data_IF_546248166655
#
_entry.id   IF_546248166655
#
_cell.length_a   1.000
_cell.length_b   1.000
_cell.length_c   1.000
_cell.angle_alpha   90.00
_cell.angle_beta   90.00
_cell.angle_gamma   90.00
#
_symmetry.space_group_name_H-M   'P 1'
#
loop_
_entity.id
_entity.type
_entity.pdbx_description
1 polymer ?
#
# COMPACT_ATOMS: atom_id res chain seq x y z
N UNK A 1 -8.22 -33.80 6.04
CA UNK A 1 -9.78 -34.67 6.45
C UNK A 1 -10.30 -34.48 7.81
N UNK A 2 -9.93 -34.07 8.65
CA UNK A 2 -9.76 -34.50 10.69
C UNK A 2 -11.10 -33.03 10.48
N UNK A 3 -10.69 -32.04 10.00
CA UNK A 3 -12.12 -30.96 10.32
C UNK A 3 -13.27 -31.18 9.43
N UNK A 4 -13.36 -31.86 8.65
CA UNK A 4 -14.73 -32.13 7.90
C UNK A 4 -15.55 -33.38 8.95
N UNK A 5 -14.74 -34.16 9.92
CA UNK A 5 -15.47 -34.82 10.69
C UNK A 5 -16.14 -34.15 11.94
N UNK A 6 -15.32 -33.55 12.72
CA UNK A 6 -15.61 -32.87 13.67
C UNK A 6 -16.82 -31.44 13.66
N UNK A 7 -16.86 -30.73 12.15
CA UNK A 7 -18.38 -30.12 11.68
C UNK A 7 -19.07 -30.92 11.31
N UNK A 8 -19.31 -32.49 11.37
CA UNK A 8 -19.86 -33.09 11.24
C UNK A 8 -20.91 -33.32 12.90
N UNK A 9 -19.96 -33.46 13.71
CA UNK A 9 -20.60 -33.61 15.18
C UNK A 9 -20.27 -32.65 15.97
N UNK A 10 -20.49 -31.31 15.39
CA UNK A 10 -20.54 -30.07 16.28
C UNK A 10 -20.67 -29.27 15.45
N UNK A 11 -21.48 -28.94 14.24
CA UNK A 11 -21.87 -27.44 13.24
C UNK A 11 -21.68 -26.42 14.26
N UNK A 12 -22.29 -26.04 15.40
CA UNK A 12 -22.57 -24.89 16.43
C UNK A 12 -20.86 -24.33 16.84
N UNK A 13 -20.43 -25.17 17.19
CA UNK A 13 -18.86 -24.86 17.68
C UNK A 13 -17.70 -24.47 16.29
N UNK A 14 -18.27 -25.32 15.36
CA UNK A 14 -17.33 -24.59 14.22
C UNK A 14 -17.32 -23.61 13.79
N UNK A 15 -18.95 -23.63 13.49
CA UNK A 15 -19.39 -22.32 12.93
C UNK A 15 -19.16 -20.99 14.01
N UNK A 16 -19.03 -21.36 15.18
CA UNK A 16 -18.67 -20.40 16.17
C UNK A 16 -16.82 -20.02 16.27
N UNK A 17 -16.26 -20.75 15.83
CA UNK A 17 -14.90 -20.59 15.92
C UNK A 17 -14.33 -20.29 14.63
N UNK A 18 -15.28 -20.30 13.86
CA UNK A 18 -15.07 -19.76 12.49
C UNK A 18 -15.36 -18.51 12.57
N UNK A 19 -16.31 -18.06 13.01
CA UNK A 19 -16.68 -16.47 13.49
C UNK A 19 -15.89 -15.83 14.58
N UNK A 20 -15.30 -16.20 15.28
CA UNK A 20 -13.80 -15.72 15.86
C UNK A 20 -12.42 -15.72 15.38
N UNK A 21 -12.57 -16.65 14.02
CA UNK A 21 -11.15 -16.34 13.02
C UNK A 21 -11.47 -15.25 12.13
N UNK A 22 -12.98 -14.48 11.43
CA UNK A 22 -13.11 -13.87 10.78
C UNK A 22 -13.02 -12.53 11.97
N UNK A 23 -13.55 -12.35 13.19
CA UNK A 23 -13.13 -11.50 14.12
C UNK A 23 -11.63 -10.69 13.88
N UNK A 24 -10.97 -11.89 13.68
CA UNK A 24 -9.33 -11.57 14.29
C UNK A 24 -8.89 -11.26 12.71
N UNK A 25 -9.43 -11.54 12.02
CA UNK A 25 -8.91 -11.33 10.07
C UNK A 25 -9.35 -9.78 10.19
N UNK A 26 -10.32 -9.46 10.59
CA UNK A 26 -10.81 -7.25 10.53
C UNK A 26 -9.98 -6.73 11.31
N UNK A 27 -9.54 -8.01 12.53
CA UNK A 27 -8.74 -6.86 13.35
C UNK A 27 -7.49 -6.37 12.91
N UNK A 28 -6.81 -7.72 12.64
CA UNK A 28 -5.46 -7.67 12.06
C UNK A 28 -5.36 -6.15 10.21
N UNK A 29 -6.53 -6.70 9.97
CA UNK A 29 -7.00 -5.75 8.48
C UNK A 29 -6.82 -4.51 8.87
N UNK A 30 -7.52 -3.90 10.16
CA UNK A 30 -7.54 -2.43 10.45
C UNK A 30 -6.19 -2.21 11.19
N UNK A 31 -5.18 -2.80 11.59
CA UNK A 31 -4.07 -2.89 12.21
C UNK A 31 -3.07 -2.45 10.52
N UNK A 32 -3.27 -3.03 9.64
CA UNK A 32 -2.61 -2.70 8.48
C UNK A 32 -3.17 -1.38 7.94
N UNK A 33 -4.58 -1.14 7.87
CA UNK A 33 -4.51 -0.19 7.55
C UNK A 33 -4.20 1.27 8.14
N UNK A 34 -4.33 1.15 9.26
CA UNK A 34 -3.58 2.18 10.24
C UNK A 34 -2.20 2.36 10.01
N UNK A 35 -1.43 1.44 9.52
CA UNK A 35 -0.21 1.23 8.86
C UNK A 35 0.27 1.84 7.84
N UNK A 36 -0.90 1.73 6.80
CA UNK A 36 -1.13 2.55 5.73
C UNK A 36 -0.98 4.18 5.76
N UNK A 37 -2.03 4.19 6.31
CA UNK A 37 -2.43 5.77 6.25
C UNK A 37 -1.08 6.50 7.47
N UNK A 38 -0.35 6.26 8.31
CA UNK A 38 0.79 6.45 8.66
C UNK A 38 1.70 6.47 7.53
N UNK A 39 2.18 5.94 6.56
CA UNK A 39 3.03 5.70 5.82
C UNK A 39 2.50 7.05 4.75
N UNK A 40 1.24 6.86 4.45
CA UNK A 40 0.96 8.13 3.17
C UNK A 40 1.23 8.90 4.49
N UNK A 41 0.34 9.43 5.24
CA UNK A 41 0.78 10.68 6.02
C UNK A 41 2.45 11.55 6.18
N UNK A 42 3.08 10.52 6.75
CA UNK A 42 4.60 10.66 6.57
C UNK A 42 5.09 10.83 5.26
N UNK A 43 4.56 10.07 4.34
CA UNK A 43 5.01 10.54 2.22
C UNK A 43 4.64 12.16 2.47
N UNK A 44 3.46 12.78 2.91
CA UNK A 44 2.87 14.16 2.03
C UNK A 44 3.38 14.96 3.28
N UNK A 45 3.84 14.63 4.94
CA UNK A 45 4.68 15.25 5.40
C UNK A 45 6.20 15.53 5.52
N UNK A 46 6.55 15.19 4.34
CA UNK A 46 8.43 14.85 4.35
C UNK A 46 8.36 15.74 3.44
N UNK A 47 8.58 17.46 4.16
CA UNK A 47 8.72 18.56 3.12
C UNK A 47 10.19 18.26 2.43
N UNK A 48 10.96 17.35 2.78
CA UNK A 48 12.42 17.07 1.79
C UNK A 48 11.67 16.73 0.09
N UNK A 49 11.03 15.92 0.71
CA UNK A 49 10.81 14.80 -0.66
C UNK A 49 9.79 15.04 -1.46
N UNK A 50 9.01 16.18 -1.01
CA UNK A 50 8.16 17.32 -1.20
C UNK A 50 8.83 18.26 -2.18
N UNK A 51 9.70 19.02 -1.15
CA UNK A 51 10.80 19.93 -1.85
C UNK A 51 11.35 19.25 -3.15
N UNK A 52 11.99 18.11 -3.54
CA UNK A 52 12.80 17.73 -4.14
C UNK A 52 11.82 17.35 -5.60
N UNK A 53 10.38 16.71 -5.39
CA UNK A 53 9.41 16.54 -6.96
C UNK A 53 9.42 18.25 -7.83
N UNK A 54 9.30 19.29 -6.84
CA UNK A 54 9.51 20.51 -7.81
C UNK A 54 10.58 21.14 -7.49
N UNK A 55 11.68 20.63 -6.56
CA UNK A 55 13.53 21.88 -7.11
C UNK A 55 13.55 20.83 -7.87
N UNK A 56 13.74 18.91 -8.49
CA UNK A 56 14.99 18.31 -9.06
C UNK A 56 14.29 18.52 -10.35
N UNK A 57 12.79 18.58 -10.88
CA UNK A 57 12.91 19.44 -12.34
C UNK A 57 13.68 20.44 -12.94
N UNK A 58 13.39 21.25 -12.40
CA UNK A 58 14.02 22.84 -12.35
C UNK A 58 15.54 22.56 -12.17
N UNK A 59 15.67 21.98 -11.64
CA UNK A 59 17.28 22.02 -11.43
C UNK A 59 17.72 21.16 -12.92
N UNK A 60 17.23 19.99 -13.52
CA UNK A 60 17.52 19.42 -14.64
C UNK A 60 17.42 20.47 -15.49
N UNK A 61 16.60 21.31 -16.29
CA UNK A 61 16.14 22.38 -16.46
C UNK A 61 17.14 23.18 -17.21
N UNK A 62 18.16 23.52 -15.60
CA UNK A 62 18.72 24.52 -15.64
C UNK A 62 20.63 24.12 -16.31
N UNK A 63 20.31 23.22 -15.88
CA UNK A 63 21.73 22.00 -16.04
C UNK A 63 21.75 21.74 -17.74
N UNK A 64 21.10 21.71 -17.99
CA UNK A 64 20.33 21.00 -19.82
C UNK A 64 20.43 22.50 -20.12
N UNK A 65 20.23 23.74 -19.91
CA UNK A 65 20.44 24.97 -21.03
C UNK A 65 21.80 25.40 -20.43
N UNK A 66 22.63 25.43 -19.00
CA UNK A 66 24.17 25.01 -19.13
C UNK A 66 24.88 24.47 -19.94
N UNK A 67 24.42 23.28 -19.58
CA UNK A 67 25.26 22.30 -21.04
C UNK A 67 25.49 22.45 -22.57
N UNK A 68 24.19 23.61 -23.00
CA UNK A 68 24.03 24.28 -24.44
C UNK A 68 24.56 25.39 -24.45
N UNK A 69 24.86 25.85 -23.68
CA UNK A 69 25.60 27.29 -23.67
C UNK A 69 26.88 26.89 -23.26
N UNK A 70 27.61 25.81 -22.80
CA UNK A 70 28.43 25.48 -22.05
C UNK A 70 29.99 25.19 -23.52
N UNK A 71 30.91 25.74 -23.82
CA UNK A 71 31.77 25.46 -24.42
C UNK A 71 33.10 24.89 -24.23
N UNK A 72 33.59 25.21 -22.78
CA UNK A 72 34.98 24.34 -22.24
C UNK A 72 34.00 22.91 -22.07
N UNK A 73 35.34 21.91 -22.84
CA UNK A 73 35.12 20.43 -22.50
C UNK A 73 35.02 19.95 -21.27
N UNK A 74 35.78 20.40 -20.38
CA UNK A 74 35.92 20.11 -18.99
C UNK A 74 34.64 20.29 -18.06
N UNK A 75 34.11 21.38 -18.18
CA UNK A 75 33.24 21.91 -17.67
C UNK A 75 31.86 20.90 -18.02
N UNK A 76 31.30 21.32 -19.25
CA UNK A 76 30.41 20.25 -20.35
C UNK A 76 30.59 19.09 -19.64
N UNK A 77 31.69 18.05 -19.20
CA UNK A 77 32.01 16.87 -18.42
C UNK A 77 31.27 16.77 -16.96
N UNK A 78 31.40 17.99 -16.29
CA UNK A 78 31.06 18.07 -14.67
C UNK A 78 29.47 18.27 -14.82
N UNK A 79 28.80 19.19 -16.03
CA UNK A 79 27.56 19.08 -16.35
C UNK A 79 26.55 18.19 -15.89
N UNK A 80 26.88 17.39 -17.50
CA UNK A 80 26.56 15.96 -17.41
C UNK A 80 26.63 14.65 -16.67
N UNK A 81 27.84 14.59 -15.71
CA UNK A 81 27.17 14.16 -14.60
C UNK A 81 26.51 14.40 -13.51
N UNK A 82 26.84 15.91 -13.35
CA UNK A 82 25.86 16.53 -12.32
C UNK A 82 24.37 16.18 -12.56
N UNK A 83 23.91 16.22 -13.99
CA UNK A 83 22.65 15.79 -15.20
C UNK A 83 22.06 14.30 -14.38
N UNK A 84 23.50 13.70 -15.19
CA UNK A 84 23.02 11.84 -14.88
C UNK A 84 22.39 11.70 -13.36
N UNK A 85 23.17 12.61 -12.68
CA UNK A 85 22.49 12.35 -10.74
C UNK A 85 21.43 12.90 -10.91
N UNK A 86 20.77 13.78 -11.11
CA UNK A 86 19.60 14.30 -11.06
C UNK A 86 18.73 13.79 -11.92
N UNK A 87 18.77 13.73 -13.11
CA UNK A 87 17.86 12.63 -13.92
C UNK A 87 17.81 11.18 -12.75
N UNK A 88 18.45 10.54 -12.40
CA UNK A 88 18.56 8.93 -11.77
C UNK A 88 17.61 9.14 -10.21
N UNK A 89 17.75 10.65 -9.61
CA UNK A 89 16.74 11.00 -8.50
C UNK A 89 15.12 11.84 -8.59
N UNK A 90 15.43 11.90 -10.08
CA UNK A 90 13.73 12.28 -10.95
C UNK A 90 12.90 10.98 -10.98
N UNK A 91 13.60 10.12 -11.54
CA UNK A 91 13.17 8.75 -11.93
C UNK A 91 12.17 7.89 -10.42
N UNK A 92 13.81 8.11 -9.33
CA UNK A 92 13.37 7.52 -8.18
C UNK A 92 12.11 8.36 -7.67
N UNK A 93 12.15 9.34 -7.37
CA UNK A 93 11.04 10.35 -6.49
C UNK A 93 9.15 10.04 -7.87
N UNK A 94 9.70 10.20 -8.86
CA UNK A 94 8.21 10.13 -9.90
C UNK A 94 7.76 8.77 -9.90
N UNK A 95 8.65 7.54 -9.76
CA UNK A 95 8.43 6.00 -8.88
C UNK A 95 7.69 6.13 -7.28
N UNK A 96 8.13 7.21 -6.48
CA UNK A 96 7.70 7.08 -5.15
C UNK A 96 6.43 7.81 -5.41
N UNK A 97 6.08 9.11 -5.46
CA UNK A 97 4.97 9.45 -5.95
C UNK A 97 3.88 9.00 -6.76
N UNK A 98 3.84 8.28 -7.61
CA UNK A 98 3.32 7.15 -8.30
C UNK A 98 2.92 5.88 -7.63
N UNK A 99 3.42 5.79 -6.58
CA UNK A 99 2.89 4.43 -5.81
C UNK A 99 2.51 4.91 -4.19
N UNK A 100 2.68 6.24 -3.95
CA UNK A 100 2.23 6.99 -2.80
C UNK A 100 0.56 7.22 -3.28
N UNK A 101 0.70 7.93 -4.52
CA UNK A 101 -0.95 7.95 -5.15
C UNK A 101 -1.85 6.87 -5.44
N UNK A 102 -0.83 5.84 -6.00
CA UNK A 102 -1.72 4.40 -5.71
C UNK A 102 -2.29 3.86 -4.79
N UNK A 103 -1.33 3.76 -3.87
CA UNK A 103 -1.40 3.29 -2.47
C UNK A 103 -2.69 3.83 -1.52
N UNK A 104 -2.71 5.36 -2.36
CA UNK A 104 -4.28 5.91 -1.98
C UNK A 104 -5.52 5.77 -2.41
N UNK A 105 -5.38 5.65 -3.10
CA UNK A 105 -6.92 4.60 -4.03
C UNK A 105 -7.17 3.47 -3.56
N UNK A 106 -6.08 2.79 -3.22
CA UNK A 106 -6.01 1.49 -3.11
C UNK A 106 -6.25 1.47 -1.57
N UNK A 107 -6.09 2.33 -0.77
CA UNK A 107 -6.46 2.45 0.64
C UNK A 107 -8.41 2.50 0.39
N UNK A 108 -8.78 3.79 -0.51
CA UNK A 108 -10.03 4.24 -0.47
C UNK A 108 -10.45 2.95 -0.73
N UNK A 109 -10.42 2.22 -1.55
CA UNK A 109 -11.11 1.07 -2.05
C UNK A 109 -11.26 0.26 -0.70
N UNK A 110 -10.04 -0.58 0.01
CA UNK A 110 -10.02 -0.96 0.63
C UNK A 110 -11.24 -0.33 2.46
N UNK A 111 -11.08 0.91 2.50
CA UNK A 111 -12.67 1.36 3.17
C UNK A 111 -13.52 1.10 3.01
N UNK A 112 -13.68 1.25 1.57
CA UNK A 112 -15.39 0.79 0.97
C UNK A 112 -15.45 -0.55 0.95
N UNK A 113 -14.65 -1.49 1.04
CA UNK A 113 -14.89 -2.72 1.28
C UNK A 113 -15.09 -3.38 2.77
N UNK A 114 -14.17 -2.57 3.67
CA UNK A 114 -14.54 -3.00 4.81
C UNK A 114 -16.05 -2.20 5.48
N UNK A 115 -16.28 -1.09 4.98
CA UNK A 115 -18.13 -1.11 5.49
C UNK A 115 -18.74 -1.85 4.51
N UNK A 116 -18.74 -2.61 3.76
CA UNK A 116 -19.49 -3.50 3.19
C UNK A 116 -19.41 -5.35 4.11
N UNK A 117 -17.74 -5.38 4.46
CA UNK A 117 -17.73 -6.83 5.22
C UNK A 117 -18.56 -6.57 6.69
N UNK A 118 -18.55 -5.37 7.47
CA UNK A 118 -18.81 -5.04 8.39
C UNK A 118 -20.14 -5.43 8.29
N UNK A 119 -20.90 -4.73 7.62
CA UNK A 119 -22.58 -4.59 7.16
C UNK A 119 -23.02 -5.91 7.06
N UNK A 120 -22.37 -6.90 6.26
CA UNK A 120 -22.51 -8.22 5.95
C UNK A 120 -22.39 -9.43 7.68
N UNK A 121 -21.32 -9.08 8.26
CA UNK A 121 -21.27 -9.49 9.36
C UNK A 121 -22.22 -9.69 10.29
N UNK A 122 -22.42 -8.43 10.40
CA UNK A 122 -23.55 -7.67 11.54
C UNK A 122 -25.36 -8.32 10.79
N UNK A 123 -25.17 -8.47 9.75
CA UNK A 123 -26.26 -10.03 9.34
C UNK A 123 -26.33 -11.22 9.96
N UNK A 124 -25.00 -11.53 9.62
CA UNK A 124 -24.61 -12.70 10.35
C UNK A 124 -24.89 -13.23 11.46
N UNK A 125 -24.23 -12.38 12.36
CA UNK A 125 -24.60 -12.26 14.10
C UNK A 125 -25.84 -12.36 14.35
N UNK A 126 -26.98 -11.85 13.56
CA UNK A 126 -28.45 -11.41 14.03
C UNK A 126 -29.15 -12.50 13.30
N UNK A 127 -28.83 -13.48 12.53
CA UNK A 127 -29.18 -14.88 12.02
C UNK A 127 -28.78 -15.74 12.53
N UNK A 128 -29.34 -17.03 12.40
CA UNK A 128 -28.79 -18.71 12.55
C UNK A 128 -29.32 -18.80 10.67
N UNK A 129 -27.83 -18.50 10.53
CA UNK A 129 -26.94 -18.44 8.48
C UNK A 129 -26.23 -19.58 8.53
N UNK A 130 -26.98 -20.10 7.66
CA UNK A 130 -25.99 -21.11 6.68
C UNK A 130 -24.74 -20.71 6.74
N UNK A 131 -24.10 -22.12 6.86
CA UNK A 131 -22.48 -22.21 6.69
C UNK A 131 -21.77 -21.81 5.67
N UNK A 132 -22.37 -21.57 4.48
CA UNK A 132 -22.06 -21.30 2.88
C UNK A 132 -22.17 -19.56 2.98
N UNK A 133 -22.93 -19.19 4.06
CA UNK A 133 -23.04 -17.64 3.72
C UNK A 133 -21.04 -17.63 4.59
N UNK A 134 -21.25 -17.67 5.74
CA UNK A 134 -19.97 -17.50 6.51
C UNK A 134 -18.72 -17.98 6.06
N UNK A 135 -18.87 -19.21 4.97
CA UNK A 135 -17.54 -19.15 4.45
C UNK A 135 -17.22 -18.19 3.09
N UNK A 136 -18.33 -17.66 2.80
CA UNK A 136 -17.88 -16.70 1.98
C UNK A 136 -17.55 -15.52 2.15
N UNK A 137 -17.89 -15.24 3.31
CA UNK A 137 -17.73 -13.96 4.18
C UNK A 137 -16.29 -13.96 4.53
N UNK A 138 -15.74 -15.10 4.79
CA UNK A 138 -14.29 -15.27 5.37
C UNK A 138 -13.83 -15.34 4.45
N UNK A 139 -13.69 -15.92 3.41
CA UNK A 139 -12.83 -15.87 2.17
C UNK A 139 -12.50 -14.73 1.47
N UNK A 140 -13.55 -14.06 1.68
CA UNK A 140 -13.95 -12.23 1.12
C UNK A 140 -12.68 -11.46 2.02
N UNK A 141 -12.57 -12.14 3.15
CA UNK A 141 -12.28 -11.12 4.41
C UNK A 141 -10.52 -11.35 4.25
N UNK A 142 -10.47 -12.71 3.80
CA UNK A 142 -9.03 -12.95 3.67
C UNK A 142 -8.70 -12.69 2.62
N UNK A 143 -9.00 -12.90 1.20
CA UNK A 143 -8.68 -12.26 0.57
C UNK A 143 -8.11 -10.34 0.04
N UNK A 144 -9.18 -9.69 1.12
CA UNK A 144 -8.64 -8.01 1.33
C UNK A 144 -7.34 -7.88 2.49
N UNK A 145 -7.61 -8.92 3.12
CA UNK A 145 -6.01 -8.92 4.14
C UNK A 145 -5.18 -9.28 3.40
N UNK A 146 -4.71 -10.47 2.18
CA UNK A 146 -4.02 -10.62 1.37
C UNK A 146 -3.60 -9.73 0.25
N UNK A 147 -4.57 -8.71 -0.22
CA UNK A 147 -4.35 -7.81 -0.74
C UNK A 147 -3.71 -6.55 -0.34
N UNK A 148 -4.16 -6.38 0.83
CA UNK A 148 -2.97 -5.59 1.98
C UNK A 148 -2.05 -5.72 2.27
N UNK A 149 -1.55 -6.42 2.39
CA UNK A 149 -0.35 -6.88 2.43
C UNK A 149 0.87 -6.90 1.88
N UNK A 150 0.06 -7.05 0.37
CA UNK A 150 0.92 -7.02 -1.15
C UNK A 150 1.71 -5.51 -1.00
N UNK A 151 0.22 -5.23 -0.77
CA UNK A 151 0.02 -3.12 -1.23
C UNK A 151 1.72 -2.44 0.23
N UNK A 152 1.21 -3.05 1.07
CA UNK A 152 1.79 -2.27 2.37
C UNK A 152 3.27 -3.18 2.05
N UNK A 153 3.70 -4.37 1.52
CA UNK A 153 5.11 -5.03 1.12
C UNK A 153 5.66 -4.30 0.01
N UNK A 154 4.98 -3.75 -1.22
CA UNK A 154 5.37 -2.81 -2.32
C UNK A 154 5.44 -1.39 -1.76
N UNK A 155 4.82 -1.03 -0.54
CA UNK A 155 5.32 0.38 0.27
C UNK A 155 6.37 0.49 0.55
N UNK A 156 6.72 -0.49 1.50
CA UNK A 156 7.56 -0.80 2.45
C UNK A 156 9.09 -1.04 1.08
N UNK A 157 9.34 -1.67 0.22
CA UNK A 157 10.02 -2.03 -0.63
C UNK A 157 10.86 -0.63 -1.51
N UNK A 158 10.03 0.32 -1.41
CA UNK A 158 10.35 1.34 -2.70
C UNK A 158 10.51 2.51 -1.39
N UNK A 159 9.86 2.12 -0.05
CA UNK A 159 10.08 3.26 1.03
C UNK A 159 11.66 3.21 1.21
N UNK A 160 11.92 1.82 1.54
CA UNK A 160 13.18 1.47 1.78
C UNK A 160 14.95 1.76 1.08
N UNK A 161 14.26 1.53 -0.43
CA UNK A 161 15.43 2.00 -1.49
C UNK A 161 15.26 3.77 -1.52
N UNK A 162 14.40 4.52 -1.45
CA UNK A 162 14.47 5.78 -1.39
C UNK A 162 15.02 6.35 -0.13
N UNK A 163 15.31 6.15 0.77
CA UNK A 163 15.61 6.56 2.08
C UNK A 163 16.72 5.99 2.48
N UNK A 164 17.71 5.39 1.72
CA UNK A 164 19.21 5.11 1.60
C UNK A 164 19.86 5.47 0.57
N UNK A 165 19.30 7.34 0.14
CA UNK A 165 20.66 7.87 -0.30
C UNK A 165 19.99 9.32 0.71
#
# INVERSE_FOLDING_TARGET
QKILEMVQQNPKEAFQDHLLDVGGELQRWEERLQQLVRRLTAYEENEVVQQDVTAVPQAIANLERQLAAETDPAIRAEIEQTLGVYQQQQVQLNALHRLMRRTQLDLEETVAAMGTLYSQMEVLGAKEIDSGRAQRLSHDVSEQVHRLNDLLTAVDEVYTHTSYQ
#
